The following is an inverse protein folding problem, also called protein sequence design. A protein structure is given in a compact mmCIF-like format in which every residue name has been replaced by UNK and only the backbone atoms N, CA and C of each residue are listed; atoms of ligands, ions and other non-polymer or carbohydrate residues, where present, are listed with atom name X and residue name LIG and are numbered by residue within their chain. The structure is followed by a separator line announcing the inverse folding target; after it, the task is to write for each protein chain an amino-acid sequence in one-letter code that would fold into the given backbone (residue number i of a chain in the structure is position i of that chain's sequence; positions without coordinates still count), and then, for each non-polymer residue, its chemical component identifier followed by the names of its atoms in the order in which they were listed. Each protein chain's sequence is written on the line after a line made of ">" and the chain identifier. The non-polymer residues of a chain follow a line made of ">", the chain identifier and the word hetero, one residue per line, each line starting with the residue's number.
data_IF_935756015703
#
_entry.id   IF_935756015703
#
_cell.length_a   1.000
_cell.length_b   1.000
_cell.length_c   1.000
_cell.angle_alpha   90.00
_cell.angle_beta   90.00
_cell.angle_gamma   90.00
#
_symmetry.space_group_name_H-M   'P 1'
#
loop_
_entity.id
_entity.type
_entity.pdbx_description
1 polymer ?
#
# COMPACT_ATOMS: atom_id res chain seq x y z
N UNK A 1 6.18 -8.52 -20.17
CA UNK A 1 4.08 -8.72 -20.47
C UNK A 1 3.86 -9.36 -19.49
N UNK A 2 3.00 -9.66 -18.56
CA UNK A 2 2.46 -10.75 -17.70
C UNK A 2 1.48 -11.08 -18.43
N UNK A 3 1.54 -12.22 -18.85
CA UNK A 3 0.74 -12.91 -19.46
C UNK A 3 -0.33 -13.37 -18.42
N UNK A 4 -1.93 -12.98 -18.80
CA UNK A 4 -2.76 -13.20 -17.19
C UNK A 4 -3.04 -14.63 -17.98
N UNK A 5 -3.59 -15.47 -16.45
CA UNK A 5 -4.33 -16.51 -16.82
C UNK A 5 -5.46 -16.14 -17.29
N UNK A 6 -6.58 -17.10 -17.79
CA UNK A 6 -7.83 -16.95 -18.15
C UNK A 6 -8.65 -16.76 -16.38
N UNK A 7 -9.04 -15.68 -16.71
CA UNK A 7 -10.18 -15.10 -15.49
C UNK A 7 -9.05 -14.13 -14.64
N UNK A 8 -7.80 -13.82 -14.53
CA UNK A 8 -7.30 -12.81 -13.97
C UNK A 8 -7.34 -11.68 -14.41
N UNK A 9 -7.52 -10.36 -13.01
CA UNK A 9 -7.41 -9.23 -12.70
C UNK A 9 -6.12 -8.61 -12.80
N UNK A 10 -5.59 -7.53 -13.79
CA UNK A 10 -4.40 -6.80 -12.97
C UNK A 10 -4.92 -5.76 -12.16
N UNK A 11 -4.00 -5.75 -11.20
CA UNK A 11 -3.94 -5.48 -10.01
C UNK A 11 -3.32 -4.23 -10.08
N UNK A 12 -2.95 -2.78 -9.27
CA UNK A 12 -2.45 -1.89 -8.88
C UNK A 12 -2.45 -1.56 -8.07
N UNK A 13 -1.29 -1.33 -7.53
CA UNK A 13 -0.61 -1.23 -5.96
C UNK A 13 -0.56 0.77 -5.73
N UNK A 14 -1.64 1.04 -4.81
CA UNK A 14 -1.66 2.50 -4.65
C UNK A 14 -1.47 3.25 -3.45
N UNK A 15 -0.55 4.03 -2.97
CA UNK A 15 -0.34 4.87 -1.39
C UNK A 15 -1.53 4.65 -0.88
N UNK A 16 -1.81 4.58 0.22
CA UNK A 16 -2.70 4.83 1.21
C UNK A 16 -3.78 6.21 1.05
N UNK A 17 -5.36 5.84 0.98
CA UNK A 17 -6.04 7.18 0.78
C UNK A 17 -6.11 7.83 1.72
N UNK A 18 -6.58 8.71 2.58
CA UNK A 18 -6.97 9.29 3.64
C UNK A 18 -8.03 8.76 4.89
N UNK A 19 -8.62 8.33 3.93
CA UNK A 19 -9.56 7.20 4.50
C UNK A 19 -8.81 5.99 5.06
N UNK A 20 -8.23 5.75 4.26
CA UNK A 20 -7.23 4.82 4.77
C UNK A 20 -6.10 4.17 5.60
N UNK A 21 -5.56 5.59 6.32
CA UNK A 21 -4.99 6.17 7.02
C UNK A 21 -5.50 6.66 8.59
N UNK A 22 -6.72 6.71 8.40
CA UNK A 22 -7.37 7.25 9.26
C UNK A 22 -7.68 6.07 10.68
N UNK A 23 -6.54 6.66 11.61
CA UNK A 23 -6.45 5.87 13.25
C UNK A 23 -4.79 5.23 12.77
N UNK A 24 -4.27 5.19 11.73
CA UNK A 24 -2.97 4.65 11.62
C UNK A 24 -1.39 5.21 12.20
N UNK A 25 -0.54 4.75 12.38
CA UNK A 25 0.36 5.62 13.50
C UNK A 25 1.15 6.36 12.06
N UNK A 26 0.93 7.94 12.23
CA UNK A 26 1.62 8.77 11.67
C UNK A 26 3.13 9.53 12.94
N UNK A 27 4.40 9.43 12.18
CA UNK A 27 5.25 9.70 13.20
C UNK A 27 5.24 11.21 13.30
N UNK A 28 5.57 12.05 14.29
CA UNK A 28 5.24 13.45 14.60
C UNK A 28 6.85 13.98 13.51
N UNK A 29 6.21 15.18 12.55
CA UNK A 29 7.55 15.82 11.94
C UNK A 29 7.64 15.13 10.42
N UNK A 30 6.95 13.36 10.12
CA UNK A 30 7.12 13.06 8.57
C UNK A 30 5.76 13.76 7.80
N UNK A 31 6.07 14.32 6.64
CA UNK A 31 5.08 14.43 5.97
C UNK A 31 4.04 13.42 5.48
N UNK A 32 2.57 13.74 5.57
CA UNK A 32 1.67 12.87 5.03
C UNK A 32 2.19 12.08 3.74
N UNK A 33 2.55 12.67 2.99
CA UNK A 33 2.70 11.81 1.23
C UNK A 33 3.93 10.93 1.87
N UNK A 34 4.98 10.91 2.47
CA UNK A 34 5.59 9.61 3.01
C UNK A 34 4.97 8.66 3.94
N UNK A 35 4.33 8.67 4.61
CA UNK A 35 3.93 8.01 5.52
C UNK A 35 2.65 7.15 5.04
N UNK A 36 2.28 7.50 3.96
CA UNK A 36 1.19 7.16 3.21
C UNK A 36 1.53 5.60 2.49
N UNK A 37 2.60 5.72 1.93
CA UNK A 37 3.45 4.59 1.22
C UNK A 37 3.76 3.15 1.88
N UNK A 38 2.83 2.66 0.86
CA UNK A 38 3.53 1.21 1.06
C UNK A 38 4.93 0.40 0.50
N UNK A 39 5.63 -0.54 0.42
CA UNK A 39 6.72 -0.57 0.10
C UNK A 39 6.51 -1.41 -1.49
N UNK A 40 5.31 -1.84 -1.99
CA UNK A 40 5.11 -2.01 -3.02
C UNK A 40 3.82 -1.24 -3.94
N UNK A 41 3.94 0.58 -3.52
CA UNK A 41 3.03 1.17 -4.29
C UNK A 41 3.82 1.46 -5.68
N UNK A 42 2.89 1.44 -6.39
CA UNK A 42 3.53 1.48 -8.33
C UNK A 42 3.88 0.46 -8.86
N UNK A 43 3.71 -0.85 -8.31
CA UNK A 43 3.62 -1.79 -8.65
C UNK A 43 2.31 -2.50 -9.34
N UNK A 44 2.07 -2.80 -10.98
CA UNK A 44 1.55 -2.73 -11.87
C UNK A 44 1.19 -4.13 -12.55
N UNK A 45 2.39 -4.87 -12.08
CA UNK A 45 2.44 -6.38 -12.84
C UNK A 45 1.61 -7.66 -11.65
N UNK A 46 1.07 -6.85 -10.69
CA UNK A 46 -0.01 -7.94 -10.10
C UNK A 46 -1.11 -8.06 -10.52
N UNK A 47 -1.51 -9.70 -10.66
CA UNK A 47 -2.58 -10.10 -11.36
C UNK A 47 -3.04 -10.53 -9.89
N UNK A 48 -4.63 -10.53 -9.60
CA UNK A 48 -5.62 -11.18 -8.47
C UNK A 48 -6.47 -12.02 -9.17
N UNK A 49 -7.13 -13.24 -8.69
CA UNK A 49 -7.87 -13.72 -9.26
C UNK A 49 -9.17 -13.54 -8.95
N UNK A 50 -10.38 -13.37 -9.44
CA UNK A 50 -11.60 -12.89 -8.59
C UNK A 50 -12.14 -14.60 -7.78
N UNK A 51 -12.76 -14.78 -6.96
CA UNK A 51 -13.74 -15.61 -6.61
C UNK A 51 -14.62 -16.04 -7.37
N UNK A 52 -15.34 -17.47 -7.10
CA UNK A 52 -16.37 -18.14 -7.63
C UNK A 52 -17.51 -17.59 -8.36
N UNK A 53 -17.16 -16.55 -7.47
CA UNK A 53 -18.73 -15.36 -7.99
C UNK A 53 -18.32 -13.98 -8.66
N UNK A 54 -16.77 -14.05 -8.97
CA UNK A 54 -16.76 -12.78 -9.60
C UNK A 54 -16.29 -11.42 -8.89
N UNK A 55 -16.13 -12.15 -7.61
CA UNK A 55 -15.97 -10.88 -6.62
C UNK A 55 -14.16 -10.98 -6.32
N UNK A 56 -13.81 -9.81 -6.71
CA UNK A 56 -12.25 -9.39 -6.08
C UNK A 56 -11.47 -9.40 -4.45
N UNK A 57 -10.46 -10.09 -4.48
CA UNK A 57 -10.61 -10.44 -3.38
C UNK A 57 -9.89 -8.61 -2.05
N UNK A 58 -11.13 -8.51 -0.86
CA UNK A 58 -11.05 -7.12 -0.34
C UNK A 58 -9.67 -7.15 0.26
N UNK A 59 -8.74 -7.54 0.81
CA UNK A 59 -7.67 -7.50 1.20
C UNK A 59 -6.56 -8.64 0.45
N UNK A 60 -5.48 -7.81 -0.39
CA UNK A 60 -4.32 -8.52 -0.74
C UNK A 60 -3.28 -8.47 0.41
N UNK A 61 -2.73 -9.37 0.69
CA UNK A 61 -1.06 -9.32 1.78
C UNK A 61 -0.24 -10.18 1.02
N UNK A 62 0.97 -9.07 1.27
CA UNK A 62 2.16 -9.72 1.52
C UNK A 62 3.35 -10.13 1.95
N UNK A 63 4.21 -10.32 2.36
CA UNK A 63 5.33 -10.85 3.06
C UNK A 63 5.24 -11.41 4.09
N UNK A 64 4.06 -12.18 3.39
CA UNK A 64 3.67 -13.35 5.01
C UNK A 64 2.34 -12.73 5.68
N UNK A 65 1.79 -11.61 5.44
CA UNK A 65 0.62 -11.23 5.69
C UNK A 65 1.40 -9.52 6.52
N UNK A 66 2.66 -9.64 6.39
CA UNK A 66 2.93 -8.15 6.63
C UNK A 66 2.69 -6.77 6.75
N UNK A 67 2.29 -6.97 5.47
CA UNK A 67 2.36 -5.66 4.50
C UNK A 67 0.54 -6.02 3.72
N UNK A 68 -0.33 -5.25 3.94
CA UNK A 68 -1.86 -5.66 3.34
C UNK A 68 -2.24 -3.87 2.63
N UNK A 69 -2.60 -4.57 1.56
CA UNK A 69 -3.64 -3.51 0.71
C UNK A 69 -4.91 -3.95 0.84
N UNK A 70 -5.78 -2.93 0.72
CA UNK A 70 -7.54 -2.99 0.74
C UNK A 70 -7.73 -2.37 -0.41
N UNK A 71 -8.96 -3.08 -1.29
CA UNK A 71 -9.40 -3.29 -2.98
C UNK A 71 -10.53 -2.27 -2.48
N UNK A 72 -9.95 -0.80 -3.51
CA UNK A 72 -10.54 0.49 -3.40
C UNK A 72 -11.30 0.75 -5.01
N UNK A 73 -11.89 -0.14 -5.57
CA UNK A 73 -12.50 -0.45 -6.92
C UNK A 73 -11.80 -0.64 -7.94
N UNK A 74 -11.62 -0.12 -9.32
CA UNK A 74 -11.55 -0.39 -10.16
C UNK A 74 -11.12 1.04 -11.12
N UNK A 75 -9.97 1.31 -11.83
CA UNK A 75 -9.65 2.36 -12.36
C UNK A 75 -10.28 2.12 -13.88
N UNK A 76 -10.38 3.17 -14.75
CA UNK A 76 -10.78 3.86 -15.47
C UNK A 76 -10.12 2.57 -16.92
N UNK A 77 -9.41 1.97 -16.33
CA UNK A 77 -9.33 0.68 -17.56
C UNK A 77 -9.15 -0.79 -17.17
N UNK A 78 -10.30 -0.75 -16.08
CA UNK A 78 -10.71 -1.88 -15.69
C UNK A 78 -9.68 -2.46 -14.46
N UNK A 79 -9.06 -2.34 -14.72
CA UNK A 79 -7.36 -2.86 -13.56
C UNK A 79 -8.27 -2.54 -11.71
N UNK A 80 -8.29 -3.68 -10.46
CA UNK A 80 -8.20 -3.45 -9.62
C UNK A 80 -7.12 -2.37 -9.07
N UNK A 81 -7.79 -1.61 -8.34
CA UNK A 81 -7.05 -0.81 -7.43
C UNK A 81 -6.56 -0.73 -5.86
N UNK A 82 -5.72 -1.32 -5.95
CA UNK A 82 -5.39 -2.10 -3.95
C UNK A 82 -4.76 -1.00 -3.39
N UNK A 83 -5.37 -0.37 -2.22
CA UNK A 83 -4.97 1.16 -1.86
C UNK A 83 -3.73 0.01 -0.39
N UNK A 84 -2.93 0.62 0.08
CA UNK A 84 -2.00 0.17 1.30
C UNK A 84 -3.28 0.87 2.62
N UNK A 85 -3.30 -0.17 3.41
CA UNK A 85 -4.35 -0.45 4.73
C UNK A 85 -3.42 -0.29 5.26
N UNK A 86 -2.29 0.90 6.08
CA UNK A 86 -1.12 0.86 7.42
C UNK A 86 -2.24 0.17 8.64
N UNK A 87 -3.19 0.38 9.04
CA UNK A 87 -3.82 -0.27 10.40
C UNK A 87 -4.10 -1.92 10.12
N UNK A 88 -4.19 -2.45 8.89
CA UNK A 88 -4.15 -3.54 8.77
C UNK A 88 -2.68 -4.31 8.63
N UNK A 89 -2.15 -3.68 8.38
CA UNK A 89 -0.24 -4.11 8.10
C UNK A 89 0.52 -3.90 9.33
N UNK A 90 0.59 -5.04 10.16
CA UNK A 90 1.60 -5.25 11.04
C UNK A 90 2.93 -4.36 11.10
N UNK A 91 3.67 -4.64 10.01
CA UNK A 91 4.79 -4.03 9.84
C UNK A 91 4.88 -2.84 10.03
N UNK A 92 3.28 -1.94 9.51
CA UNK A 92 3.51 -0.59 9.31
C UNK A 92 4.04 0.24 10.08
N UNK A 93 3.44 0.11 11.64
CA UNK A 93 4.88 0.77 12.73
C UNK A 93 6.16 0.60 12.58
N UNK A 94 6.65 -0.07 12.68
CA UNK A 94 7.93 -0.69 12.53
C UNK A 94 8.62 -0.21 11.31
N UNK A 95 7.99 0.18 10.02
CA UNK A 95 8.58 0.80 8.95
C UNK A 95 8.91 2.44 9.41
N UNK A 96 7.61 2.74 9.94
CA UNK A 96 7.32 3.95 9.74
C UNK A 96 8.09 4.63 11.09
N UNK A 97 8.47 4.02 12.19
CA UNK A 97 9.72 4.16 12.97
C UNK A 97 11.63 4.65 12.38
N UNK A 98 11.28 3.71 11.81
CA UNK A 98 12.21 3.51 10.59
C UNK A 98 12.12 5.06 10.00
N UNK A 99 11.48 5.13 9.34
CA UNK A 99 11.40 6.55 8.05
C UNK A 99 11.56 7.93 9.14
N UNK A 100 10.81 8.01 10.34
CA UNK A 100 10.85 8.67 11.55
C UNK A 100 12.23 9.04 11.79
N UNK A 101 13.17 8.14 12.60
CA UNK A 101 14.52 8.36 12.41
C UNK A 101 15.64 8.85 11.37
N UNK A 102 15.53 8.65 9.90
CA UNK A 102 16.04 8.66 9.00
C UNK A 102 15.49 10.20 9.23
N UNK A 103 14.20 10.79 8.78
CA UNK A 103 13.85 12.17 8.10
C UNK A 103 14.31 12.89 9.79
N UNK A 104 14.62 12.60 11.21
CA UNK A 104 15.23 13.58 12.17
C UNK A 104 16.49 13.41 11.72
N UNK A 105 17.54 12.73 11.51
CA UNK A 105 18.82 12.65 10.72
C UNK A 105 19.12 13.27 9.83
N UNK A 106 17.80 13.82 8.79
CA UNK A 106 18.47 14.33 8.01
C UNK A 106 18.22 15.84 8.32
N UNK A 107 17.15 16.19 8.99
CA UNK A 107 17.06 17.45 9.71
C UNK A 107 17.49 17.74 10.46
N UNK A 108 18.73 16.77 11.27
CA UNK A 108 19.65 17.29 12.46
C UNK A 108 21.34 17.69 10.96
N UNK A 109 21.27 16.92 9.94
CA UNK A 109 22.06 17.27 9.00
C UNK A 109 22.19 18.49 8.14
N UNK A 110 20.86 18.50 7.73
CA UNK A 110 20.78 19.81 6.50
C UNK A 110 20.86 21.25 7.33
N UNK A 111 20.56 21.73 8.50
CA UNK A 111 20.70 22.71 9.01
C UNK A 111 22.25 23.10 9.94
N UNK A 112 23.56 22.27 9.11
CA UNK A 112 24.98 22.71 9.17
C UNK A 112 25.11 23.58 7.44
#
# INVERSE_FOLDING_TARGET
>A
MATLLRGEVRAILQPAGTAQYQGAYCPPGVPFREVRRGPFDGKDDIAVRPDADGGLPRHMSFGGGAVIYEYDGRDKTGRAVYRYAPRLSPSHTKVMQGVAEVYAEHKLKGGQ
#
